data_IF_042145343145
#
_entry.id   IF_042145343145
#
_cell.length_a   1.000
_cell.length_b   1.000
_cell.length_c   1.000
_cell.angle_alpha   90.00
_cell.angle_beta   90.00
_cell.angle_gamma   90.00
#
_symmetry.space_group_name_H-M   'P 1'
#
loop_
_entity.id
_entity.type
_entity.pdbx_description
1 polymer ?
#
# COMPACT_ATOMS: atom_id res chain seq x y z
N UNK A 1 26.37 -5.37 15.13
CA UNK A 1 25.52 -4.97 13.66
C UNK A 1 24.16 -4.78 14.29
N UNK A 2 23.68 -3.85 13.00
CA UNK A 2 22.73 -2.57 12.74
C UNK A 2 21.11 -3.50 13.42
N UNK A 3 20.63 -4.20 12.22
CA UNK A 3 19.55 -5.31 12.70
C UNK A 3 19.45 -6.15 14.31
N UNK A 4 20.57 -6.55 14.98
CA UNK A 4 20.67 -6.85 16.26
C UNK A 4 20.48 -5.59 16.91
N UNK A 5 20.64 -4.55 16.99
CA UNK A 5 20.79 -3.42 18.05
C UNK A 5 19.66 -3.12 18.08
N UNK A 6 18.71 -2.97 16.69
CA UNK A 6 17.23 -2.54 16.29
C UNK A 6 16.61 -3.56 17.00
N UNK A 7 16.70 -4.83 17.18
CA UNK A 7 15.64 -5.82 17.95
C UNK A 7 16.18 -5.86 18.99
N UNK A 8 17.29 -5.24 20.24
CA UNK A 8 17.38 -4.98 21.32
C UNK A 8 16.79 -3.99 21.72
N UNK A 9 16.19 -2.70 20.81
CA UNK A 9 15.81 -1.61 20.99
C UNK A 9 14.12 -1.58 21.03
N UNK A 10 13.87 -2.48 19.54
CA UNK A 10 12.40 -2.85 20.07
C UNK A 10 11.86 -3.98 21.01
N UNK A 11 12.78 -5.07 21.69
CA UNK A 11 12.19 -5.12 22.86
C UNK A 11 11.91 -4.69 24.28
N UNK A 12 13.28 -3.86 24.61
CA UNK A 12 13.37 -2.70 25.67
C UNK A 12 14.56 -1.90 25.52
N UNK A 13 13.70 -0.33 25.22
CA UNK A 13 14.47 0.95 24.84
C UNK A 13 14.88 1.21 26.35
N UNK A 14 14.61 0.87 27.31
CA UNK A 14 15.50 1.39 28.67
C UNK A 14 16.51 0.55 28.70
N UNK A 15 16.13 -0.63 28.65
CA UNK A 15 17.60 -1.46 28.85
C UNK A 15 18.87 -1.46 27.86
N UNK A 16 18.60 -1.06 26.41
CA UNK A 16 19.02 -0.76 25.30
C UNK A 16 20.05 0.29 25.84
N UNK A 17 19.52 1.43 26.10
CA UNK A 17 19.78 2.60 27.00
C UNK A 17 20.86 2.93 27.68
N UNK A 18 20.41 2.08 28.33
CA UNK A 18 21.36 2.00 30.09
C UNK A 18 22.63 0.81 29.87
N UNK A 19 22.58 -0.22 28.44
CA UNK A 19 24.00 -0.32 28.14
C UNK A 19 24.72 0.11 26.93
N UNK A 20 24.04 1.47 27.17
CA UNK A 20 25.18 2.57 26.70
C UNK A 20 24.92 3.04 24.90
N UNK A 21 23.82 2.03 24.65
CA UNK A 21 23.41 2.74 23.16
C UNK A 21 22.38 3.99 22.81
N UNK A 22 22.40 4.75 22.12
CA UNK A 22 21.69 6.49 21.54
C UNK A 22 20.56 5.87 21.19
N UNK A 23 19.78 5.31 21.62
CA UNK A 23 18.38 4.65 21.23
C UNK A 23 17.41 6.42 20.23
N UNK A 24 17.94 7.47 20.78
CA UNK A 24 17.05 8.58 20.48
C UNK A 24 17.65 8.94 18.62
N UNK A 25 19.02 8.70 19.01
CA UNK A 25 20.09 8.49 17.32
C UNK A 25 19.79 8.07 16.36
N UNK A 26 19.13 6.74 16.97
CA UNK A 26 18.71 5.67 16.25
C UNK A 26 17.35 5.78 15.67
N UNK A 27 16.39 6.33 16.48
CA UNK A 27 15.24 6.21 15.70
C UNK A 27 15.51 7.76 14.81
N UNK A 28 16.26 8.41 15.12
CA UNK A 28 16.15 9.52 14.47
C UNK A 28 16.56 9.08 12.53
N UNK A 29 17.57 8.24 12.35
CA UNK A 29 18.15 7.39 11.22
C UNK A 29 17.47 6.63 10.38
N UNK A 30 16.39 5.90 11.52
CA UNK A 30 15.23 5.33 10.68
C UNK A 30 14.17 6.01 9.98
N UNK A 31 14.11 7.39 10.81
CA UNK A 31 12.84 8.49 10.37
C UNK A 31 13.27 8.87 8.92
N UNK A 32 14.71 9.35 9.20
CA UNK A 32 15.42 10.05 8.38
C UNK A 32 15.91 9.10 7.00
N UNK A 33 15.73 7.62 7.30
CA UNK A 33 15.91 6.67 5.97
C UNK A 33 14.38 6.17 5.11
N UNK A 34 13.62 6.44 6.10
CA UNK A 34 11.91 6.20 5.89
C UNK A 34 11.58 7.61 5.20
N UNK A 35 11.60 8.59 5.59
CA UNK A 35 11.69 10.27 4.88
C UNK A 35 11.92 10.29 3.68
N UNK A 36 13.23 9.63 3.34
CA UNK A 36 14.54 10.06 1.96
C UNK A 36 13.52 9.20 1.32
N UNK A 37 12.82 7.81 1.38
CA UNK A 37 12.69 6.88 0.62
C UNK A 37 10.86 7.55 0.10
N UNK A 38 10.06 7.61 0.94
CA UNK A 38 8.95 8.30 0.87
C UNK A 38 8.96 9.43 -0.33
N UNK A 39 9.72 10.04 0.60
CA UNK A 39 10.03 11.93 -0.54
C UNK A 39 10.48 11.67 -2.01
N UNK A 40 11.52 10.73 -1.91
CA UNK A 40 11.51 10.19 -3.89
C UNK A 40 10.89 9.54 -4.40
N UNK A 41 9.80 8.04 -3.45
CA UNK A 41 8.77 7.84 -4.10
C UNK A 41 7.72 8.69 -4.61
N UNK A 42 7.32 10.28 -3.70
CA UNK A 42 6.45 10.83 -4.05
C UNK A 42 6.76 11.46 -5.02
N UNK A 43 8.12 12.01 -5.17
CA UNK A 43 8.79 12.82 -6.20
C UNK A 43 8.52 12.00 -7.62
N UNK A 44 8.37 11.07 -7.35
CA UNK A 44 8.32 10.05 -8.80
C UNK A 44 7.26 10.07 -9.22
N UNK A 45 5.97 9.67 -8.66
CA UNK A 45 4.77 9.29 -8.33
C UNK A 45 4.23 11.15 -9.31
N UNK A 46 4.60 12.00 -8.63
CA UNK A 46 4.17 13.37 -9.20
C UNK A 46 4.66 13.51 -10.33
N UNK A 47 5.61 13.45 -10.61
CA UNK A 47 6.67 13.54 -12.44
C UNK A 47 5.96 12.63 -13.42
N UNK A 48 5.41 11.01 -12.43
CA UNK A 48 4.55 10.42 -13.93
C UNK A 48 2.77 10.78 -13.90
N UNK A 49 2.27 11.34 -13.05
CA UNK A 49 0.60 11.78 -13.01
C UNK A 49 1.03 12.96 -14.33
N UNK A 50 2.07 14.00 -13.65
CA UNK A 50 2.21 15.10 -14.84
C UNK A 50 1.50 16.43 -14.08
N UNK A 51 0.49 16.31 -13.41
CA UNK A 51 -0.61 17.26 -12.73
C UNK A 51 -0.68 16.68 -11.40
N UNK A 52 -0.80 17.90 -10.69
CA UNK A 52 -1.05 17.99 -9.03
C UNK A 52 -2.54 17.99 -8.46
N UNK A 53 -3.41 16.92 -8.82
CA UNK A 53 -5.10 17.10 -8.51
C UNK A 53 -5.32 16.83 -7.28
N UNK A 54 -5.60 17.62 -6.42
CA UNK A 54 -6.02 17.33 -4.87
C UNK A 54 -7.10 16.27 -4.66
N UNK A 55 -7.60 16.39 -5.66
CA UNK A 55 -8.88 14.99 -5.30
C UNK A 55 -8.98 13.75 -5.59
N UNK A 56 -7.08 13.48 -6.58
CA UNK A 56 -6.99 12.15 -6.80
C UNK A 56 -6.71 11.64 -5.51
N UNK A 57 -5.70 12.30 -4.43
CA UNK A 57 -5.27 11.71 -3.46
C UNK A 57 -6.29 11.38 -2.09
N UNK A 58 -6.85 10.27 -2.60
CA UNK A 58 -8.01 9.87 -1.45
C UNK A 58 -7.40 9.31 -0.36
N UNK A 59 -7.62 9.59 0.81
CA UNK A 59 -6.79 8.53 2.11
C UNK A 59 -6.73 7.09 2.42
N UNK A 60 -8.44 6.87 1.65
CA UNK A 60 -8.47 5.20 1.70
C UNK A 60 -7.50 4.67 0.52
N UNK A 61 -7.09 5.43 -0.34
CA UNK A 61 -6.19 4.67 -1.34
C UNK A 61 -4.45 4.64 -0.34
N UNK A 62 -4.05 5.31 -0.29
CA UNK A 62 -2.44 6.07 -0.20
C UNK A 62 -1.88 5.60 1.40
N UNK A 63 -2.88 5.94 2.40
CA UNK A 63 -2.80 5.61 3.75
C UNK A 63 -3.53 4.16 4.03
N UNK A 64 -4.39 4.19 3.86
CA UNK A 64 -5.06 2.71 4.47
C UNK A 64 -4.15 1.48 3.83
N UNK A 65 -4.45 0.94 2.52
CA UNK A 65 -3.74 0.49 1.43
C UNK A 65 -2.36 0.18 2.03
N UNK A 66 -1.38 1.04 2.45
CA UNK A 66 -0.28 0.52 3.14
C UNK A 66 -0.18 0.13 4.30
N UNK A 67 -0.93 0.24 4.94
CA UNK A 67 -1.53 -0.47 5.99
C UNK A 67 -1.70 -2.05 5.66
N UNK A 68 -2.54 -2.26 4.98
CA UNK A 68 -3.06 -3.81 4.53
C UNK A 68 -1.79 -4.33 4.31
N UNK A 69 -1.04 -3.33 3.04
CA UNK A 69 0.31 -4.13 2.54
C UNK A 69 1.19 -4.42 3.56
N UNK A 70 1.63 -3.99 4.89
CA UNK A 70 2.40 -4.20 6.11
C UNK A 70 1.60 -5.21 6.64
N UNK A 71 0.45 -5.24 7.13
CA UNK A 71 -0.11 -6.00 8.49
C UNK A 71 -0.10 -7.43 7.58
N UNK A 72 -0.61 -7.62 6.05
CA UNK A 72 -1.06 -8.82 5.80
C UNK A 72 0.53 -9.68 5.10
N UNK A 73 1.77 -8.62 5.07
CA UNK A 73 3.26 -8.94 5.43
C UNK A 73 3.55 -9.36 6.23
N UNK A 74 3.40 -8.80 7.87
CA UNK A 74 3.53 -9.03 9.00
C UNK A 74 4.36 -7.62 9.40
N UNK A 75 4.21 -7.37 10.28
CA UNK A 75 5.50 -6.43 10.77
C UNK A 75 6.31 -6.97 11.50
N UNK A 76 6.63 -7.91 12.21
CA UNK A 76 7.65 -9.05 12.77
C UNK A 76 8.98 -9.13 11.54
N UNK A 77 8.86 -9.02 10.21
CA UNK A 77 9.66 -9.47 9.75
C UNK A 77 9.67 -8.61 8.20
N UNK A 78 10.98 -8.21 8.02
CA UNK A 78 11.23 -7.10 6.98
C UNK A 78 10.74 -8.18 5.49
N UNK A 79 11.37 -8.80 5.21
CA UNK A 79 11.10 -9.48 4.00
C UNK A 79 9.91 -10.17 3.62
N UNK A 80 9.10 -10.61 4.77
CA UNK A 80 7.50 -10.55 4.76
C UNK A 80 6.52 -8.69 4.16
N UNK A 81 7.05 -8.08 5.01
CA UNK A 81 6.56 -6.18 4.97
C UNK A 81 6.85 -6.36 3.33
N UNK A 82 7.82 -6.54 2.70
CA UNK A 82 8.51 -6.17 1.23
C UNK A 82 7.05 -6.91 -0.13
N UNK A 83 7.36 -8.40 0.50
CA UNK A 83 6.52 -9.57 -0.21
C UNK A 83 5.00 -8.86 -0.05
N UNK A 84 4.47 -8.42 1.24
CA UNK A 84 3.45 -8.17 1.17
C UNK A 84 2.57 -6.86 0.52
N UNK A 85 4.19 -5.88 0.61
CA UNK A 85 3.67 -4.65 -0.14
C UNK A 85 3.76 -5.46 -1.85
N UNK A 86 4.76 -6.14 -2.15
CA UNK A 86 4.14 -6.44 -3.53
C UNK A 86 3.44 -6.95 -4.07
N UNK A 87 3.08 -8.00 -3.03
CA UNK A 87 1.54 -8.77 -3.27
C UNK A 87 0.49 -8.14 -3.50
N UNK A 88 0.25 -7.16 -2.33
CA UNK A 88 -0.98 -6.33 -2.80
C UNK A 88 -1.53 -5.41 -3.72
N UNK A 89 0.00 -4.76 -3.86
CA UNK A 89 -0.11 -4.25 -4.92
C UNK A 89 0.14 -4.56 -6.66
N UNK A 90 0.15 -5.77 -6.56
CA UNK A 90 0.03 -6.45 -7.59
C UNK A 90 -0.92 -6.80 -8.04
N UNK A 91 -1.49 -7.10 -6.86
CA UNK A 91 -3.59 -7.52 -6.97
C UNK A 91 -4.38 -6.44 -6.91
N UNK A 92 -3.82 -4.68 -6.69
CA UNK A 92 -4.23 -3.75 -6.69
C UNK A 92 -4.33 -3.07 -8.15
N UNK A 93 -3.66 -3.47 -9.20
CA UNK A 93 -2.94 -3.23 -10.17
C UNK A 93 -3.88 -4.09 -11.25
N UNK A 94 -3.92 -5.53 -11.04
CA UNK A 94 -4.62 -6.57 -11.79
C UNK A 94 -6.05 -6.77 -11.77
N UNK A 95 -6.96 -6.14 -10.24
CA UNK A 95 -7.75 -5.69 -10.20
C UNK A 95 -9.08 -5.14 -11.11
N UNK A 96 -7.94 -4.07 -11.75
CA UNK A 96 -9.03 -3.45 -12.85
C UNK A 96 -8.83 -3.75 -14.20
N UNK A 97 -7.59 -4.23 -14.81
CA UNK A 97 -8.24 -5.33 -15.63
C UNK A 97 -9.14 -6.23 -15.46
N UNK A 98 -8.89 -7.15 -14.60
CA UNK A 98 -10.09 -8.42 -14.31
C UNK A 98 -11.31 -7.97 -13.63
N UNK A 99 -11.81 -6.86 -13.49
CA UNK A 99 -12.90 -6.56 -13.32
C UNK A 99 -13.70 -5.57 -14.57
N UNK A 100 -12.63 -4.92 -15.16
CA UNK A 100 -13.27 -5.20 -16.70
C UNK A 100 -13.46 -5.95 -17.59
N UNK A 101 -12.54 -6.55 -17.44
CA UNK A 101 -12.83 -7.99 -18.23
C UNK A 101 -14.08 -8.86 -18.08
N UNK A 102 -14.37 -9.03 -16.45
CA UNK A 102 -15.88 -9.58 -15.79
C UNK A 102 -17.15 -9.02 -16.43
N UNK A 103 -16.81 -7.62 -16.08
CA UNK A 103 -17.75 -7.07 -16.50
C UNK A 103 -17.88 -7.01 -18.08
N UNK A 104 -17.34 -6.54 -18.80
CA UNK A 104 -17.39 -7.50 -20.74
C UNK A 104 -17.71 -8.84 -20.88
N UNK A 105 -17.34 -9.78 -20.16
CA UNK A 105 -17.81 -10.50 -20.10
C UNK A 105 -19.81 -10.86 -19.19
N UNK A 106 -19.90 -10.36 -18.45
CA UNK A 106 -21.82 -10.50 -18.40
C UNK A 106 -21.94 -9.63 -19.29
N UNK A 107 -21.49 -9.00 -19.87
CA UNK A 107 -22.77 -7.76 -20.67
C UNK A 107 -21.88 -7.70 -22.22
N UNK A 108 -21.37 -8.89 -22.42
CA UNK A 108 -21.55 -9.60 -23.48
C UNK A 108 -22.31 -10.31 -24.75
N UNK A 109 -23.58 -10.50 -23.65
CA UNK A 109 -24.67 -10.53 -24.52
C UNK A 109 -25.51 -9.05 -23.91
N UNK A 110 -25.57 -8.36 -23.83
CA UNK A 110 -26.61 -6.72 -24.18
C UNK A 110 -25.93 -5.93 -24.53
N UNK A 111 -26.88 -5.45 -25.29
CA UNK A 111 -27.26 -4.59 -27.06
C UNK A 111 -26.87 -2.98 -26.15
N UNK A 112 -25.52 -2.21 -27.12
CA UNK A 112 -25.05 -0.78 -26.90
C UNK A 112 -26.01 -0.03 -26.26
N UNK A 113 -26.11 -0.25 -24.88
CA UNK A 113 -27.63 0.80 -24.22
C UNK A 113 -26.93 1.22 -22.84
N UNK A 114 -27.77 2.37 -22.48
CA UNK A 114 -27.12 3.20 -21.20
C UNK A 114 -26.86 2.08 -20.02
N UNK A 115 -27.61 1.17 -20.11
CA UNK A 115 -27.49 0.28 -19.00
C UNK A 115 -25.58 -0.23 -19.21
N UNK A 116 -25.51 -0.77 -20.16
CA UNK A 116 -24.08 -1.43 -20.17
C UNK A 116 -23.19 -0.67 -20.29
N UNK A 117 -22.94 0.92 -20.36
CA UNK A 117 -22.24 1.72 -19.78
C UNK A 117 -22.10 2.04 -18.46
N UNK A 118 -22.90 2.08 -18.13
CA UNK A 118 -23.92 2.37 -16.44
C UNK A 118 -22.78 1.04 -15.57
N UNK A 119 -22.50 -0.44 -16.18
CA UNK A 119 -22.77 -1.73 -15.87
C UNK A 119 -20.85 -1.49 -15.78
N UNK A 120 -20.31 -1.19 -17.15
CA UNK A 120 -18.68 -0.82 -17.41
C UNK A 120 -18.16 0.14 -15.98
N UNK A 121 -18.77 1.44 -16.40
CA UNK A 121 -18.21 2.48 -15.09
C UNK A 121 -18.27 1.51 -13.33
N UNK A 122 -19.51 0.77 -13.43
CA UNK A 122 -19.69 0.43 -11.73
C UNK A 122 -18.18 -0.41 -11.63
N UNK A 123 -17.33 -1.39 -12.70
CA UNK A 123 -15.96 -2.19 -12.59
C UNK A 123 -15.02 -1.12 -12.04
N UNK A 124 -15.36 0.35 -11.98
CA UNK A 124 -14.00 1.27 -11.24
C UNK A 124 -14.30 0.73 -9.99
N UNK A 125 -15.67 0.40 -9.10
CA UNK A 125 -15.43 0.45 -8.21
C UNK A 125 -15.61 -0.80 -7.81
N UNK A 126 -15.02 -2.06 -8.54
CA UNK A 126 -14.21 -3.25 -8.07
C UNK A 126 -13.66 -3.19 -7.21
N UNK A 127 -12.53 -2.24 -7.02
CA UNK A 127 -10.86 -2.05 -6.47
C UNK A 127 -11.95 -1.59 -5.21
N UNK A 128 -12.52 -0.81 -4.65
CA UNK A 128 -12.99 -0.57 -3.96
C UNK A 128 -13.20 -2.03 -2.97
N UNK A 129 -14.50 -2.55 -3.47
CA UNK A 129 -14.87 -3.83 -3.22
C UNK A 129 -14.15 -5.01 -2.60
N UNK A 130 -12.67 -5.24 -3.54
CA UNK A 130 -11.65 -6.44 -3.01
C UNK A 130 -11.18 -5.94 -2.37
N UNK A 131 -10.85 -4.69 -1.91
CA UNK A 131 -10.09 -4.39 -0.76
C UNK A 131 -10.38 -4.55 0.43
N UNK A 132 -12.31 -4.04 0.39
CA UNK A 132 -13.15 -4.99 1.43
C UNK A 132 -13.48 -6.36 1.78
N UNK A 133 -13.00 -7.34 1.16
CA UNK A 133 -13.29 -8.62 1.18
C UNK A 133 -11.65 -9.21 1.80
N UNK A 134 -10.80 -8.02 1.52
CA UNK A 134 -9.57 -9.00 1.56
C UNK A 134 -9.05 -8.01 3.21
N UNK A 135 -9.76 -7.40 3.76
CA UNK A 135 -9.95 -7.21 4.91
C UNK A 135 -11.00 -7.93 5.81
N UNK A 136 -11.90 -8.53 5.55
CA UNK A 136 -12.87 -9.57 6.34
C UNK A 136 -12.17 -10.86 6.38
N UNK A 137 -11.26 -11.51 5.62
CA UNK A 137 -10.05 -12.53 5.31
C UNK A 137 -8.98 -12.00 6.33
#
# INVERSE_FOLDING_TARGET
>A
PWGRMMRAIRDNETAAEAMGKDVKRRHLQVFILGSAVCGIAGAMMTSLDGQLTPTSYQPLRFTFLIWVMVIIGGSGNNLGAVLGGFLIWFLWVQVEPLGVGLMNLITSGLSEGPLKTHLIDSAAHMRLFTMGILLLL
#
